data_IF_641706132920
#
_entry.id   IF_641706132920
#
_cell.length_a   1.000
_cell.length_b   1.000
_cell.length_c   1.000
_cell.angle_alpha   90.00
_cell.angle_beta   90.00
_cell.angle_gamma   90.00
#
_symmetry.space_group_name_H-M   'P 1'
#
loop_
_entity.id
_entity.type
_entity.pdbx_description
1 polymer ?
#
# COMPACT_ATOMS: atom_id res chain seq x y z
N UNK A 1 15.02 -4.22 10.65
CA UNK A 1 13.94 -3.37 10.60
C UNK A 1 13.64 -4.74 9.44
N UNK A 2 12.19 -5.07 8.69
CA UNK A 2 11.86 -5.93 7.86
C UNK A 2 11.68 -4.84 6.98
N UNK A 3 12.45 -5.49 5.72
CA UNK A 3 12.81 -4.50 4.57
C UNK A 3 11.71 -5.70 2.99
N UNK A 4 11.18 -4.66 2.52
CA UNK A 4 10.41 -5.27 1.26
C UNK A 4 10.63 -4.19 0.53
N UNK A 5 10.10 -4.91 -1.06
CA UNK A 5 10.01 -4.18 -1.92
C UNK A 5 8.86 -4.46 -2.82
N UNK A 6 8.14 -3.29 -3.58
CA UNK A 6 6.81 -3.50 -4.19
C UNK A 6 7.30 -3.92 -5.61
N UNK A 7 6.51 -4.99 -6.25
CA UNK A 7 6.83 -5.09 -7.06
C UNK A 7 6.02 -3.90 -8.38
N UNK A 8 6.03 -2.68 -8.12
CA UNK A 8 5.77 -1.93 -8.65
C UNK A 8 6.59 -0.82 -9.84
N UNK A 9 8.15 -0.93 -8.89
CA UNK A 9 9.13 -0.58 -9.91
C UNK A 9 10.26 -1.79 -10.72
N UNK A 10 9.70 -3.28 -10.77
CA UNK A 10 10.00 -4.47 -11.50
C UNK A 10 8.80 -4.42 -12.70
N UNK A 11 7.65 -3.94 -12.60
CA UNK A 11 7.06 -4.49 -13.60
C UNK A 11 7.08 -4.10 -14.78
N UNK A 12 6.65 -5.01 -15.95
CA UNK A 12 5.86 -6.24 -16.18
C UNK A 12 6.93 -7.43 -16.26
N UNK A 13 8.48 -7.62 -15.44
CA UNK A 13 9.06 -8.51 -15.11
C UNK A 13 8.71 -9.92 -14.41
N UNK A 14 8.76 -11.05 -15.05
CA UNK A 14 8.08 -12.37 -14.85
C UNK A 14 8.81 -12.09 -12.92
N UNK A 15 8.01 -12.93 -12.65
CA UNK A 15 7.72 -13.10 -11.15
C UNK A 15 9.25 -13.42 -10.40
N UNK A 16 9.40 -14.63 -11.09
CA UNK A 16 10.52 -15.36 -10.89
C UNK A 16 11.83 -15.21 -10.71
N UNK A 17 12.32 -14.00 -11.64
CA UNK A 17 13.41 -12.85 -12.13
C UNK A 17 13.24 -12.15 -11.23
N UNK A 18 11.88 -11.22 -10.45
CA UNK A 18 11.55 -10.47 -9.36
C UNK A 18 12.28 -11.02 -8.20
N UNK A 19 11.58 -12.42 -8.12
CA UNK A 19 12.04 -13.22 -6.47
C UNK A 19 13.48 -13.38 -6.55
N UNK A 20 14.00 -13.65 -7.54
CA UNK A 20 15.49 -14.19 -7.15
C UNK A 20 16.74 -12.59 -7.47
N UNK A 21 16.09 -11.94 -7.99
CA UNK A 21 16.82 -10.46 -7.75
C UNK A 21 16.71 -10.38 -6.34
N UNK A 22 15.56 -10.11 -5.59
CA UNK A 22 15.23 -9.93 -4.36
C UNK A 22 16.00 -10.65 -2.88
N UNK A 23 16.24 -11.71 -3.60
CA UNK A 23 17.33 -12.99 -2.54
C UNK A 23 18.25 -12.59 -2.86
N UNK A 24 19.02 -12.50 -4.18
CA UNK A 24 20.37 -11.43 -3.96
C UNK A 24 21.12 -10.32 -3.43
N UNK A 25 19.52 -9.82 -3.12
CA UNK A 25 19.97 -8.45 -2.35
C UNK A 25 19.30 -8.50 -0.68
N UNK A 26 19.06 -10.04 -0.82
CA UNK A 26 18.86 -10.32 0.88
C UNK A 26 17.85 -9.47 1.08
N UNK A 27 16.95 -9.10 0.29
CA UNK A 27 15.40 -8.33 0.70
C UNK A 27 14.63 -9.39 1.62
N UNK A 28 14.10 -9.02 2.55
CA UNK A 28 13.08 -9.98 3.54
C UNK A 28 11.58 -10.36 2.65
N UNK A 29 11.31 -9.20 2.42
CA UNK A 29 9.43 -9.62 1.63
C UNK A 29 9.94 -8.60 -0.03
N UNK A 30 8.24 -9.33 -0.51
CA UNK A 30 8.09 -8.78 -1.62
C UNK A 30 6.57 -8.35 -1.51
N UNK A 31 6.39 -7.14 -2.12
CA UNK A 31 4.70 -6.84 -2.26
C UNK A 31 4.49 -7.02 -3.75
N UNK A 32 3.33 -8.13 -3.81
CA UNK A 32 3.00 -8.31 -4.93
C UNK A 32 1.88 -7.51 -5.39
N UNK A 33 1.94 -6.88 -6.16
CA UNK A 33 0.33 -5.70 -6.88
C UNK A 33 -0.31 -7.31 -7.71
N UNK A 34 -1.29 -7.24 -7.15
CA UNK A 34 -2.19 -8.46 -7.69
C UNK A 34 -3.15 -7.95 -9.10
N UNK A 35 -2.00 -7.97 -10.00
CA UNK A 35 -3.07 -7.51 -11.32
C UNK A 35 -1.88 -7.77 -12.17
N UNK A 36 -2.79 -7.74 -13.51
CA UNK A 36 -1.61 -8.63 -14.45
C UNK A 36 -0.29 -8.45 -14.71
N UNK A 37 1.10 -9.09 -14.68
CA UNK A 37 0.53 -10.33 -15.09
C UNK A 37 1.00 -11.57 -13.52
N UNK A 38 0.80 -11.01 -12.55
CA UNK A 38 1.08 -11.32 -11.21
C UNK A 38 -0.16 -11.98 -10.74
N UNK A 39 -1.12 -11.70 -10.86
CA UNK A 39 -2.70 -12.31 -11.07
C UNK A 39 -2.91 -13.53 -10.71
N UNK A 40 -2.36 -14.06 -11.78
CA UNK A 40 -2.17 -15.79 -12.15
C UNK A 40 -0.52 -16.28 -12.02
N UNK A 41 -0.14 -16.32 -10.90
CA UNK A 41 0.88 -17.30 -11.16
C UNK A 41 0.40 -18.62 -10.07
N UNK A 42 1.47 -19.56 -10.65
CA UNK A 42 1.62 -20.98 -10.24
C UNK A 42 1.86 -20.88 -8.61
N UNK A 43 1.18 -21.56 -7.94
CA UNK A 43 1.16 -21.06 -6.83
C UNK A 43 2.50 -21.98 -6.03
N UNK A 44 2.92 -23.44 -6.76
CA UNK A 44 4.17 -23.63 -6.79
C UNK A 44 5.46 -23.00 -6.90
N UNK A 45 5.70 -22.07 -7.65
CA UNK A 45 6.74 -21.29 -8.07
C UNK A 45 7.20 -20.89 -6.77
N UNK A 46 6.41 -20.08 -5.64
CA UNK A 46 6.18 -19.30 -4.98
C UNK A 46 7.33 -20.41 -3.39
N UNK A 47 6.77 -21.30 -3.09
CA UNK A 47 7.48 -22.53 -2.97
C UNK A 47 9.28 -22.63 -2.57
N UNK A 48 9.89 -22.38 -3.89
CA UNK A 48 11.11 -22.24 -4.48
C UNK A 48 12.10 -20.92 -3.60
N UNK A 49 11.43 -20.42 -2.89
CA UNK A 49 11.68 -18.94 -2.83
C UNK A 49 11.63 -18.42 -1.34
N UNK A 50 12.30 -18.04 -0.46
CA UNK A 50 12.22 -17.62 0.73
C UNK A 50 11.86 -16.40 1.59
N UNK A 51 11.25 -15.53 0.36
CA UNK A 51 11.00 -13.70 0.32
C UNK A 51 9.28 -14.29 0.62
N UNK A 52 9.34 -13.45 1.99
CA UNK A 52 8.16 -13.25 1.67
C UNK A 52 7.43 -12.50 1.38
N UNK A 53 5.77 -12.72 1.41
CA UNK A 53 4.67 -12.11 0.51
C UNK A 53 4.13 -10.98 1.50
N UNK A 54 3.29 -9.57 0.50
CA UNK A 54 2.72 -9.16 1.25
C UNK A 54 1.76 -8.77 -0.44
N UNK A 55 0.62 -8.60 -0.08
CA UNK A 55 -0.17 -8.41 -1.39
C UNK A 55 -0.87 -7.13 -1.46
N UNK A 56 -0.63 -6.40 -2.64
CA UNK A 56 -0.95 -5.26 -2.78
C UNK A 56 -2.97 -5.29 -3.60
N UNK A 57 -3.77 -4.90 -3.28
CA UNK A 57 -4.79 -4.95 -4.20
C UNK A 57 -4.82 -4.15 -5.65
N UNK A 58 -5.59 -4.51 -6.56
CA UNK A 58 -5.37 -4.16 -7.56
C UNK A 58 -5.63 -2.52 -7.72
N UNK A 59 -4.72 -1.36 -8.61
CA UNK A 59 -5.10 -0.11 -8.38
C UNK A 59 -5.97 0.56 -10.10
N UNK A 60 -5.57 -0.71 -10.83
CA UNK A 60 -6.30 -0.12 -12.35
C UNK A 60 -7.67 -0.65 -12.38
N UNK A 61 -8.35 0.43 -12.88
CA UNK A 61 -10.01 0.13 -13.05
C UNK A 61 -11.01 -0.46 -12.23
N UNK A 62 -10.55 -0.11 -11.16
CA UNK A 62 -11.37 -0.42 -9.62
C UNK A 62 -11.49 1.21 -9.10
N UNK A 63 -13.13 1.13 -8.24
CA UNK A 63 -13.26 2.10 -7.46
C UNK A 63 -14.16 1.66 -6.34
N UNK A 64 -14.36 1.61 -4.80
CA UNK A 64 -14.84 1.16 -4.17
C UNK A 64 -16.02 2.10 -3.92
N UNK A 65 -16.11 3.75 -4.49
CA UNK A 65 -16.50 4.00 -4.15
C UNK A 65 -17.74 4.70 -5.43
N UNK A 66 -17.89 3.96 -6.45
CA UNK A 66 -18.39 3.94 -7.30
C UNK A 66 -20.11 3.78 -7.31
N UNK A 67 -20.69 5.30 -7.78
CA UNK A 67 -22.06 4.90 -7.63
C UNK A 67 -22.40 4.65 -8.83
N UNK A 68 -21.96 3.32 -9.69
CA UNK A 68 -21.95 1.99 -10.72
C UNK A 68 -22.14 1.03 -9.87
N UNK A 69 -23.07 0.55 -9.11
CA UNK A 69 -23.54 -0.65 -8.46
C UNK A 69 -22.49 -1.84 -9.25
N UNK A 70 -22.69 -2.10 -10.42
CA UNK A 70 -21.96 -3.78 -11.07
C UNK A 70 -20.74 -2.97 -10.67
N UNK A 71 -19.73 -1.66 -11.26
CA UNK A 71 -18.57 -1.44 -10.86
C UNK A 71 -18.01 -1.38 -9.22
N UNK A 72 -19.13 -0.85 -8.85
CA UNK A 72 -18.69 -1.20 -6.74
C UNK A 72 -18.32 -2.48 -6.57
N UNK A 73 -19.14 -3.70 -7.03
CA UNK A 73 -19.20 -4.59 -6.85
C UNK A 73 -18.42 -5.59 -6.95
N UNK A 74 -17.68 -5.34 -9.16
CA UNK A 74 -16.45 -5.61 -9.30
C UNK A 74 -15.22 -5.40 -8.58
N UNK A 75 -15.48 -4.55 -7.89
CA UNK A 75 -13.92 -3.76 -7.14
C UNK A 75 -14.09 -4.39 -5.82
N UNK A 76 -15.28 -4.45 -5.18
CA UNK A 76 -15.32 -5.17 -4.03
C UNK A 76 -14.68 -6.54 -4.37
N UNK A 77 -15.52 -7.62 -5.21
CA UNK A 77 -14.57 -8.69 -5.73
C UNK A 77 -13.25 -8.82 -5.99
N UNK A 78 -12.68 -8.02 -6.60
CA UNK A 78 -10.95 -7.67 -6.75
C UNK A 78 -10.34 -7.31 -5.66
N UNK A 79 -10.86 -7.05 -4.79
CA UNK A 79 -10.32 -6.75 -3.33
C UNK A 79 -10.00 -8.38 -2.44
N UNK A 80 -11.47 -8.47 -2.49
CA UNK A 80 -11.48 -10.11 -2.32
C UNK A 80 -10.95 -11.01 -2.19
N UNK A 81 -10.60 -11.16 -4.23
CA UNK A 81 -9.45 -11.98 -4.46
C UNK A 81 -7.67 -11.76 -3.76
N UNK A 82 -8.27 -10.45 -3.87
CA UNK A 82 -6.31 -10.21 -3.16
C UNK A 82 -6.43 -11.13 -2.18
N UNK A 83 -7.35 -10.61 -1.30
CA UNK A 83 -7.21 -11.40 0.15
C UNK A 83 -7.21 -13.06 0.24
N UNK A 84 -7.89 -13.33 -0.94
CA UNK A 84 -7.99 -15.22 -1.55
C UNK A 84 -6.64 -15.46 -2.16
N UNK A 85 -6.17 -14.55 -2.53
CA UNK A 85 -4.41 -14.84 -2.57
C UNK A 85 -3.64 -14.72 -1.65
N UNK A 86 -3.82 -13.60 -0.73
CA UNK A 86 -2.62 -13.72 0.47
C UNK A 86 -2.79 -14.59 1.18
N UNK A 87 -4.16 -15.69 1.42
CA UNK A 87 -4.40 -16.61 2.19
C UNK A 87 -3.52 -17.91 1.06
N UNK A 88 -4.00 -18.05 -0.27
CA UNK A 88 -3.19 -19.10 -0.75
C UNK A 88 -1.46 -18.58 -0.61
N UNK A 89 -1.00 -17.55 -0.74
CA UNK A 89 0.52 -17.27 -0.50
C UNK A 89 1.21 -17.23 0.87
N UNK A 90 0.40 -17.80 1.46
CA UNK A 90 0.70 -17.66 3.05
C UNK A 90 1.27 -16.00 3.43
N UNK A 91 0.58 -14.90 3.29
CA UNK A 91 0.46 -13.40 3.25
C UNK A 91 -0.58 -12.60 4.42
N UNK A 92 -0.07 -12.55 5.38
CA UNK A 92 -0.91 -12.13 6.27
C UNK A 92 -1.17 -10.51 6.10
N UNK A 93 -1.14 -10.14 5.17
CA UNK A 93 -1.22 -8.37 5.12
C UNK A 93 -1.59 -8.46 3.46
N UNK A 94 -3.04 -7.45 3.04
CA UNK A 94 -3.67 -6.73 1.81
C UNK A 94 -3.60 -5.55 1.86
N UNK A 95 -2.98 -4.89 1.74
CA UNK A 95 -3.19 -2.98 0.82
C UNK A 95 -4.40 -3.25 0.18
N UNK A 96 -5.31 -1.67 0.62
CA UNK A 96 -6.27 -1.67 -0.11
C UNK A 96 -6.64 0.05 -0.53
N UNK A 97 -6.72 0.26 -1.21
CA UNK A 97 -6.99 1.50 -1.88
C UNK A 97 -7.94 2.10 -1.65
N UNK A 98 -8.09 3.47 -0.78
CA UNK A 98 -10.09 3.32 -0.99
C UNK A 98 -10.57 3.97 -2.04
N UNK A 99 -11.40 3.84 -2.56
CA UNK A 99 -12.20 4.37 -3.29
C UNK A 99 -12.20 6.00 -4.11
N UNK A 100 -12.38 6.27 -5.17
CA UNK A 100 -12.60 8.15 -5.74
C UNK A 100 -13.54 8.55 -5.68
N UNK A 101 -13.74 9.98 -5.81
CA UNK A 101 -14.78 10.64 -6.17
C UNK A 101 -14.94 10.81 -7.90
N UNK A 102 -16.07 10.09 -8.18
CA UNK A 102 -16.24 10.90 -9.88
C UNK A 102 -16.79 11.40 -10.05
N UNK A 103 -16.35 12.17 -11.66
CA UNK A 103 -16.56 13.32 -11.78
C UNK A 103 -18.44 13.79 -11.60
N UNK A 104 -19.43 12.82 -12.05
CA UNK A 104 -20.86 13.14 -11.51
C UNK A 104 -20.81 12.93 -10.15
N UNK A 105 -20.16 12.12 -9.27
CA UNK A 105 -20.76 11.84 -7.80
C UNK A 105 -20.19 13.42 -6.86
N UNK A 106 -19.25 13.88 -7.80
CA UNK A 106 -19.15 14.92 -6.64
C UNK A 106 -20.85 16.05 -6.34
N UNK A 107 -21.75 15.58 -7.18
CA UNK A 107 -23.15 16.23 -6.85
C UNK A 107 -24.16 15.34 -5.82
N UNK A 108 -23.63 14.13 -5.58
CA UNK A 108 -24.25 13.14 -4.69
C UNK A 108 -22.66 12.49 -3.63
N UNK A 109 -22.15 13.65 -3.38
CA UNK A 109 -20.64 13.60 -2.24
C UNK A 109 -21.15 12.56 -1.11
N UNK A 110 -21.97 12.98 -0.10
CA UNK A 110 -22.63 11.91 0.98
C UNK A 110 -22.81 10.59 0.51
N UNK A 111 -23.64 10.51 -0.87
CA UNK A 111 -23.51 9.07 -1.54
C UNK A 111 -21.87 8.35 -1.88
N UNK A 112 -21.55 9.16 -2.39
CA UNK A 112 -20.22 8.43 -2.35
C UNK A 112 -19.31 8.07 -1.17
N UNK A 113 -19.24 8.95 -0.44
CA UNK A 113 -18.72 8.66 0.85
C UNK A 113 -19.20 7.36 1.46
N UNK A 114 -20.72 7.25 1.55
CA UNK A 114 -21.27 6.49 2.01
C UNK A 114 -20.80 5.12 1.07
N UNK A 115 -20.81 4.84 -0.16
CA UNK A 115 -20.57 3.87 -0.84
C UNK A 115 -19.43 3.06 -0.32
N UNK A 116 -18.04 4.00 -0.24
CA UNK A 116 -16.99 3.65 0.04
C UNK A 116 -17.14 3.00 1.34
N UNK A 117 -17.74 3.39 1.93
CA UNK A 117 -17.70 2.67 3.87
C UNK A 117 -18.26 1.83 3.76
N UNK A 118 -19.29 1.15 2.53
CA UNK A 118 -20.23 0.26 2.73
C UNK A 118 -19.35 -0.95 1.90
N UNK A 119 -18.35 -0.23 1.10
CA UNK A 119 -17.61 -1.34 0.20
C UNK A 119 -16.39 -1.27 1.30
N UNK A 120 -15.46 -0.69 1.80
CA UNK A 120 -14.30 -0.80 3.06
C UNK A 120 -14.77 -1.59 4.09
N UNK A 121 -16.07 -1.91 4.77
CA UNK A 121 -16.70 -2.71 5.83
C UNK A 121 -17.11 -3.85 4.78
N UNK A 122 -17.16 -4.05 3.85
CA UNK A 122 -17.53 -5.60 3.17
C UNK A 122 -16.41 -6.37 3.09
N UNK A 123 -15.27 -5.73 2.69
CA UNK A 123 -13.89 -6.15 2.30
C UNK A 123 -13.52 -6.00 3.84
N UNK A 124 -13.88 -5.51 4.86
CA UNK A 124 -13.27 -5.40 6.18
C UNK A 124 -13.76 -6.51 6.95
N UNK A 125 -14.57 -6.95 6.75
CA UNK A 125 -15.66 -8.15 7.38
C UNK A 125 -15.06 -9.39 6.62
N UNK A 126 -15.12 -9.49 5.10
CA UNK A 126 -14.12 -10.48 4.36
C UNK A 126 -12.32 -11.29 5.13
N UNK A 127 -11.78 -9.77 5.28
CA UNK A 127 -10.29 -9.84 5.76
C UNK A 127 -10.23 -10.32 6.96
N UNK A 128 -11.34 -10.28 7.93
CA UNK A 128 -11.18 -10.64 9.15
C UNK A 128 -11.62 -11.94 9.42
N UNK A 129 -12.44 -12.63 8.54
CA UNK A 129 -13.19 -14.12 8.60
C UNK A 129 -12.04 -15.20 7.82
N UNK A 130 -10.85 -14.06 6.99
CA UNK A 130 -9.89 -15.37 6.68
C UNK A 130 -9.06 -14.79 7.94
N UNK A 131 -8.64 -13.83 8.20
CA UNK A 131 -7.18 -13.48 9.65
C UNK A 131 -6.63 -12.72 8.79
N UNK A 132 -6.71 -12.13 7.92
CA UNK A 132 -5.57 -11.18 7.36
C UNK A 132 -5.82 -10.00 7.47
N UNK A 133 -4.93 -9.26 7.63
CA UNK A 133 -4.80 -7.34 7.93
C UNK A 133 -5.25 -6.76 7.05
N UNK A 134 -6.04 -6.74 6.59
CA UNK A 134 -6.47 -5.29 5.80
C UNK A 134 -6.21 -3.49 6.35
N UNK A 135 -4.99 -3.35 5.43
CA UNK A 135 -4.60 -2.00 5.17
C UNK A 135 -4.89 -1.45 4.31
N UNK A 136 -5.43 -0.36 4.63
CA UNK A 136 -6.02 0.92 3.22
C UNK A 136 -4.92 1.98 3.73
N UNK A 137 -5.12 2.34 2.51
CA UNK A 137 -3.72 3.78 2.46
C UNK A 137 -3.98 4.55 2.26
N UNK A 138 -3.10 5.50 2.74
CA UNK A 138 -3.82 7.16 2.67
C UNK A 138 -3.26 7.42 1.03
N UNK A 139 -4.24 8.42 0.43
CA UNK A 139 -4.02 8.49 -1.10
C UNK A 139 -3.26 9.72 -1.42
N UNK A 140 -2.39 10.13 -2.33
CA UNK A 140 -2.01 11.74 -2.93
C UNK A 140 -2.51 12.31 -3.37
N UNK A 141 -2.29 13.76 -2.91
CA UNK A 141 -3.20 14.54 -3.51
C UNK A 141 -3.49 14.54 -4.97
N UNK A 142 -4.43 13.85 -5.42
CA UNK A 142 -4.79 13.73 -6.46
C UNK A 142 -5.98 14.36 -6.89
N UNK A 143 -6.65 14.82 -7.71
CA UNK A 143 -8.37 15.48 -7.69
C UNK A 143 -9.14 13.55 -7.87
N UNK A 144 -9.81 14.00 -6.60
CA UNK A 144 -11.14 12.43 -6.64
C UNK A 144 -10.74 11.88 -5.97
N UNK A 145 -9.01 11.59 -5.42
CA UNK A 145 -9.15 10.16 -4.45
C UNK A 145 -10.02 10.69 -3.43
N UNK A 146 -9.82 9.96 -2.38
CA UNK A 146 -10.39 9.84 -1.50
C UNK A 146 -9.35 9.52 0.03
N UNK A 147 -9.63 10.00 1.14
CA UNK A 147 -8.71 10.09 2.13
C UNK A 147 -7.31 10.47 1.94
N UNK A 148 -7.29 11.16 1.39
CA UNK A 148 -5.59 12.54 1.28
C UNK A 148 -5.22 12.37 3.02
N UNK A 149 -5.91 13.04 3.64
CA UNK A 149 -5.78 13.24 5.13
C UNK A 149 -5.46 12.08 6.29
N UNK A 150 -4.52 12.08 6.79
CA UNK A 150 -3.75 11.11 7.80
C UNK A 150 -5.16 10.74 9.24
N UNK A 151 -5.31 12.19 9.39
CA UNK A 151 -6.60 11.85 10.41
C UNK A 151 -7.60 11.54 9.81
N UNK A 152 -8.67 11.72 8.56
CA UNK A 152 -9.78 11.56 8.62
C UNK A 152 -9.44 10.22 7.68
N UNK A 153 -8.39 9.62 7.60
CA UNK A 153 -8.08 8.10 7.24
C UNK A 153 -7.86 7.62 8.47
N UNK A 154 -7.47 7.62 9.61
CA UNK A 154 -7.38 6.97 10.78
C UNK A 154 -8.57 7.22 11.56
N UNK A 155 -9.30 7.75 11.71
CA UNK A 155 -10.94 8.25 12.17
C UNK A 155 -11.88 6.84 11.36
N UNK A 156 -11.78 6.72 10.02
CA UNK A 156 -12.34 5.87 9.44
C UNK A 156 -11.51 4.07 9.85
N UNK A 157 -10.80 4.23 9.96
CA UNK A 157 -10.39 3.00 10.22
C UNK A 157 -10.20 2.32 11.62
N UNK A 158 -10.47 3.29 12.46
CA UNK A 158 -11.00 3.23 13.85
C UNK A 158 -12.57 2.50 14.10
N UNK A 159 -13.09 3.26 13.06
CA UNK A 159 -14.28 3.02 12.81
C UNK A 159 -14.74 1.93 12.34
N UNK A 160 -14.05 1.51 11.15
CA UNK A 160 -14.28 0.13 10.55
C UNK A 160 -13.05 -1.41 11.25
N UNK A 161 -12.24 -0.94 11.98
CA UNK A 161 -11.62 -1.84 12.86
C UNK A 161 -10.66 -2.87 12.19
N UNK A 162 -10.04 -1.49 11.17
CA UNK A 162 -8.58 -2.24 10.71
C UNK A 162 -7.71 -1.16 10.52
N UNK A 163 -6.87 -1.83 9.76
CA UNK A 163 -5.28 -1.13 9.97
C UNK A 163 -5.01 -0.14 8.84
N UNK A 164 -3.50 0.87 8.63
CA UNK A 164 -3.27 1.46 7.64
C UNK A 164 -1.97 0.98 7.03
N UNK A 165 -2.11 0.97 6.04
CA UNK A 165 -0.75 1.41 5.27
C UNK A 165 -0.56 2.95 5.44
N UNK A 166 0.48 3.26 5.67
CA UNK A 166 1.20 4.77 5.86
C UNK A 166 2.21 4.80 4.13
N UNK A 167 1.85 5.60 3.42
CA UNK A 167 2.26 5.95 2.34
C UNK A 167 2.88 7.28 2.80
N UNK A 168 4.25 6.89 2.89
CA UNK A 168 5.34 8.26 3.18
C UNK A 168 5.37 9.55 2.09
N UNK A 169 5.43 9.25 1.34
CA UNK A 169 5.49 10.03 -0.43
C UNK A 169 4.07 10.59 -0.18
N UNK A 170 2.92 9.80 -0.31
CA UNK A 170 1.56 10.43 -0.34
C UNK A 170 1.21 11.23 0.79
N UNK A 171 1.84 10.94 2.02
CA UNK A 171 1.35 11.70 3.48
C UNK A 171 2.68 13.30 3.27
N UNK A 172 3.09 12.94 2.58
CA UNK A 172 4.55 14.68 2.58
C UNK A 172 3.88 15.19 1.37
N UNK A 173 3.41 14.83 0.74
CA UNK A 173 2.63 15.72 -0.84
C UNK A 173 1.06 15.99 0.14
N UNK A 174 0.65 15.31 0.76
CA UNK A 174 -0.26 16.17 1.42
C UNK A 174 -0.34 17.08 2.67
N UNK A 175 1.06 17.37 3.28
CA UNK A 175 1.63 18.42 3.72
C UNK A 175 2.10 17.73 5.49
N UNK A 176 1.97 16.57 5.50
CA UNK A 176 2.31 15.88 6.90
C UNK A 176 3.54 15.98 7.01
N UNK A 177 4.18 16.36 8.06
CA UNK A 177 5.63 16.45 8.08
C UNK A 177 6.67 14.71 8.64
N UNK A 178 7.41 14.42 8.40
CA UNK A 178 7.78 13.05 8.83
C UNK A 178 7.79 12.62 9.91
N UNK A 179 7.48 13.65 11.32
CA UNK A 179 7.43 13.75 12.45
C UNK A 179 5.98 13.36 13.25
N UNK A 180 5.00 13.68 12.48
CA UNK A 180 3.79 13.09 12.27
C UNK A 180 3.20 12.02 11.88
N UNK A 181 4.04 11.65 11.13
CA UNK A 181 3.46 10.47 10.06
C UNK A 181 3.32 8.77 11.05
N UNK A 182 4.00 8.72 12.42
CA UNK A 182 3.80 7.66 13.12
C UNK A 182 2.93 7.72 14.45
N UNK A 183 2.24 9.24 14.40
CA UNK A 183 1.43 9.36 15.72
C UNK A 183 0.04 8.78 15.69
N UNK A 184 0.28 7.66 14.79
CA UNK A 184 -1.26 6.93 14.57
C UNK A 184 -1.50 5.44 14.44
N UNK A 185 -2.37 5.15 15.78
CA UNK A 185 -1.71 3.59 16.36
C UNK A 185 -1.93 2.50 15.30
N UNK A 186 -2.54 2.74 14.32
CA UNK A 186 -3.49 1.79 13.36
C UNK A 186 -2.43 1.30 12.28
N UNK A 187 -1.21 2.21 12.27
CA UNK A 187 -0.27 1.38 11.13
C UNK A 187 0.17 0.22 11.29
N UNK A 188 0.45 -0.49 10.57
CA UNK A 188 0.86 -2.07 10.35
C UNK A 188 1.93 -2.31 8.96
N UNK A 189 1.39 -1.36 8.07
CA UNK A 189 2.45 -1.52 6.60
C UNK A 189 2.97 -0.30 6.44
N UNK A 190 4.16 -0.04 5.74
CA UNK A 190 4.38 1.30 5.05
C UNK A 190 5.23 1.42 4.00
N UNK A 191 4.84 1.96 3.10
CA UNK A 191 5.35 2.66 2.06
C UNK A 191 6.17 3.70 1.56
N UNK A 192 7.24 3.52 1.41
CA UNK A 192 8.27 4.72 0.91
C UNK A 192 8.72 4.59 -0.02
N UNK A 193 8.44 5.93 -0.57
CA UNK A 193 9.46 6.40 -1.41
C UNK A 193 9.45 7.71 -1.15
N UNK A 194 10.40 8.69 -2.06
CA UNK A 194 10.49 9.93 -1.61
C UNK A 194 10.24 10.87 -2.90
N UNK A 195 9.77 11.84 -2.29
CA UNK A 195 9.20 13.15 -3.58
C UNK A 195 9.42 14.84 -3.15
N UNK A 196 9.19 15.78 -3.76
CA UNK A 196 9.98 17.22 -3.51
C UNK A 196 8.34 18.00 -2.75
N UNK A 197 7.47 17.04 -2.63
CA UNK A 197 6.29 17.59 -2.10
C UNK A 197 5.15 18.12 -2.67
N UNK A 198 5.18 18.03 -3.86
CA UNK A 198 4.57 18.75 -5.04
C UNK A 198 3.45 17.42 -5.71
N UNK A 199 4.35 15.81 -5.40
CA UNK A 199 3.35 15.28 -6.61
C UNK A 199 4.01 14.19 -6.17
N UNK A 200 3.18 13.11 -6.01
CA UNK A 200 3.61 11.29 -5.80
C UNK A 200 4.22 11.10 -6.73
N UNK A 201 6.10 10.87 -6.59
CA UNK A 201 6.74 11.24 -8.00
C UNK A 201 7.45 9.75 -7.90
N UNK A 202 6.94 8.79 -6.20
CA UNK A 202 7.87 7.61 -6.60
C UNK A 202 9.28 7.73 -6.50
N UNK A 203 10.18 8.62 -6.26
CA UNK A 203 11.40 8.78 -6.42
C UNK A 203 12.44 7.73 -5.60
N UNK A 204 13.46 7.54 -5.76
CA UNK A 204 14.56 6.37 -4.90
C UNK A 204 14.76 7.46 -3.47
N UNK A 205 14.86 6.82 -2.46
CA UNK A 205 14.67 7.24 -0.94
C UNK A 205 16.24 8.22 -0.88
N UNK A 206 16.06 9.28 -0.34
CA UNK A 206 17.35 10.56 -0.13
C UNK A 206 17.05 11.29 -1.77
N UNK A 207 16.26 11.32 -2.47
CA UNK A 207 16.61 12.15 -3.85
C UNK A 207 15.38 12.99 -3.68
N UNK A 208 14.45 13.34 -2.98
CA UNK A 208 13.48 14.57 -3.08
C UNK A 208 13.75 15.21 -1.61
N UNK A 209 12.36 15.29 -0.95
CA UNK A 209 12.75 16.57 0.17
C UNK A 209 12.19 15.84 1.38
N UNK A 210 11.75 14.49 1.64
CA UNK A 210 11.86 13.86 2.21
C UNK A 210 12.70 14.00 3.63
N UNK A 211 12.11 14.25 4.74
CA UNK A 211 13.44 13.81 6.54
C UNK A 211 13.43 12.66 7.02
N UNK A 212 13.67 12.03 6.10
CA UNK A 212 13.98 10.35 6.46
C UNK A 212 14.29 10.22 8.06
N UNK A 213 15.29 11.26 8.07
CA UNK A 213 16.11 11.41 9.58
C UNK A 213 14.98 11.15 10.96
N UNK A 214 14.61 12.75 11.10
CA UNK A 214 13.31 12.62 11.46
C UNK A 214 12.33 11.13 11.34
N UNK A 215 12.05 10.71 10.18
CA UNK A 215 11.00 9.70 10.14
C UNK A 215 11.43 8.46 10.45
N UNK A 216 12.54 7.72 10.01
CA UNK A 216 13.01 6.74 11.30
C UNK A 216 13.46 7.00 12.68
N UNK A 217 13.50 8.20 13.05
CA UNK A 217 13.75 8.57 14.64
C UNK A 217 12.32 8.27 14.72
N UNK A 218 10.90 8.83 14.68
CA UNK A 218 9.80 8.96 14.88
C UNK A 218 8.93 7.11 14.71
N UNK A 219 9.75 6.63 13.69
CA UNK A 219 9.39 5.15 13.55
C UNK A 219 9.73 4.37 15.07
N UNK A 220 11.00 4.53 15.03
CA UNK A 220 11.56 3.64 15.97
C UNK A 220 10.86 4.17 17.70
N UNK A 221 10.65 5.80 17.68
CA UNK A 221 9.88 5.96 19.10
C UNK A 221 8.72 5.35 19.22
N UNK A 222 7.54 5.24 18.18
CA UNK A 222 7.02 4.27 17.98
C UNK A 222 6.62 3.39 17.76
N UNK A 223 7.98 2.62 18.24
CA UNK A 223 8.28 0.87 18.41
C UNK A 223 7.86 0.26 17.05
N UNK A 224 7.45 0.93 15.56
CA UNK A 224 7.04 -0.25 14.87
C UNK A 224 8.07 -0.93 14.55
N UNK A 225 7.30 -2.42 14.37
CA UNK A 225 8.50 -3.91 13.96
C UNK A 225 7.41 -4.21 12.99
N UNK A 226 6.34 -3.49 12.22
CA UNK A 226 5.95 -4.03 11.16
C UNK A 226 6.83 -3.76 9.53
N UNK A 227 6.43 -3.78 8.20
CA UNK A 227 7.25 -4.16 6.97
C UNK A 227 7.10 -2.15 6.62
N UNK A 228 8.31 -2.10 6.08
CA UNK A 228 9.11 -0.74 5.45
C UNK A 228 9.19 -1.43 4.18
N UNK A 229 8.04 -1.15 3.36
CA UNK A 229 8.22 -1.45 1.79
C UNK A 229 8.83 -0.39 0.92
N UNK A 230 9.81 -0.33 -0.27
CA UNK A 230 10.07 0.37 -0.92
C UNK A 230 9.30 0.19 -2.52
N UNK A 231 9.00 1.45 -2.49
CA UNK A 231 7.66 1.78 -3.64
C UNK A 231 8.36 2.17 -4.12
N UNK A 232 8.91 2.30 -5.53
CA UNK A 232 9.80 3.12 -6.24
C UNK A 232 9.09 3.19 -7.80
N UNK A 233 9.60 4.28 -9.03
CA UNK A 233 8.81 3.86 -10.08
C UNK A 233 9.77 2.85 -10.38
N UNK A 234 11.29 3.25 -10.72
CA UNK A 234 12.37 2.66 -11.56
C UNK A 234 13.10 1.47 -10.79
N UNK A 235 13.67 0.49 -11.62
CA UNK A 235 14.46 -0.65 -11.05
C UNK A 235 15.57 -0.41 -10.26
N UNK A 236 16.05 0.86 -11.39
CA UNK A 236 17.26 1.16 -10.68
C UNK A 236 17.22 2.03 -9.17
N UNK A 237 15.88 2.54 -9.09
CA UNK A 237 16.20 3.50 -7.52
C UNK A 237 15.66 2.07 -6.74
N UNK A 238 15.53 0.77 -6.91
CA UNK A 238 15.18 0.26 -5.75
C UNK A 238 16.43 -0.23 -5.42
N UNK A 239 17.63 -0.06 -6.04
CA UNK A 239 18.93 -0.45 -5.65
C UNK A 239 19.08 0.61 -4.78
N UNK A 240 19.49 2.10 -5.29
CA UNK A 240 19.45 3.23 -4.40
C UNK A 240 18.90 3.04 -3.32
N UNK A 241 17.73 2.94 -3.15
CA UNK A 241 17.00 2.95 -1.84
C UNK A 241 17.21 2.15 -0.69
N UNK A 242 17.11 0.69 -1.27
CA UNK A 242 17.71 -0.37 -0.60
C UNK A 242 18.99 0.30 0.03
N UNK A 243 20.19 0.57 -1.09
CA UNK A 243 21.56 0.81 -0.12
C UNK A 243 21.91 2.40 0.85
N UNK A 244 20.24 3.10 0.86
CA UNK A 244 20.17 4.55 1.26
C UNK A 244 19.48 3.70 2.66
N UNK A 245 18.92 3.12 3.04
CA UNK A 245 17.91 2.52 3.52
C UNK A 245 19.22 1.74 5.06
N UNK A 246 20.41 1.18 4.65
CA UNK A 246 21.18 0.29 4.72
C UNK A 246 21.98 1.40 5.81
N UNK A 247 21.90 2.95 5.37
CA UNK A 247 23.09 3.39 6.05
C UNK A 247 22.16 4.52 6.64
N UNK A 248 20.85 4.13 7.28
CA UNK A 248 20.48 4.73 8.20
C UNK A 248 19.70 3.59 9.27
N UNK A 249 19.83 2.42 9.26
CA UNK A 249 19.98 1.67 10.36
C UNK A 249 21.26 1.17 10.89
#
# INVERSE_FOLDING_TARGET
MKIGVSTLALYPQPLPEVLEFLEEKNVDYCEIINEYPYHEIDDGLLDSYQVKLTVHSPLSDINLASHNQLIRNSSITSVKRSMDKAVEWNADLVVVHPGSMPIMGKKIADNILKYNLESLVECAEYAQDLGIFMCVENMPVIEGLLYQDLNELNSLLEEIEVYMTLDVGHAHNSGFSSSQMFDYPLIKHVHLSDNDGTFDQHNALGTGNIDFDSLFKNMAEAQYDGIVMVEVKDPQDVIQSLNFIEKMV
#
